data_IF_931352718522
#
_entry.id   IF_931352718522
#
_cell.length_a   1.000
_cell.length_b   1.000
_cell.length_c   1.000
_cell.angle_alpha   90.00
_cell.angle_beta   90.00
_cell.angle_gamma   90.00
#
_symmetry.space_group_name_H-M   'P 1'
#
loop_
_entity.id
_entity.type
_entity.pdbx_description
1 polymer ?
#
# COMPACT_ATOMS: atom_id res chain seq x y z
N UNK A 1 -152.75 62.84 23.14
CA UNK A 1 -152.85 61.63 22.72
C UNK A 1 -151.77 61.17 21.37
N UNK A 2 -152.15 61.93 20.25
CA UNK A 2 -151.24 62.03 19.18
C UNK A 2 -149.42 62.26 19.18
N UNK A 3 -149.21 63.08 20.08
CA UNK A 3 -147.50 63.59 20.47
C UNK A 3 -147.04 62.64 20.76
N UNK A 4 -147.73 61.60 21.63
CA UNK A 4 -147.08 60.92 22.87
C UNK A 4 -146.82 59.41 21.84
N UNK A 5 -147.76 59.18 20.85
CA UNK A 5 -147.40 58.01 19.98
C UNK A 5 -146.22 58.58 18.96
N UNK A 6 -145.75 59.66 18.85
CA UNK A 6 -144.68 59.89 17.77
C UNK A 6 -143.48 59.85 18.37
N UNK A 7 -143.48 60.35 19.72
CA UNK A 7 -141.77 60.45 20.54
C UNK A 7 -141.78 58.62 21.10
N UNK A 8 -143.18 57.80 21.11
CA UNK A 8 -143.15 56.25 21.50
C UNK A 8 -141.87 55.71 20.15
N UNK A 9 -142.79 56.11 19.11
CA UNK A 9 -141.91 55.80 17.80
C UNK A 9 -140.53 56.02 17.50
N UNK A 10 -140.24 57.62 17.88
CA UNK A 10 -138.88 58.05 17.68
C UNK A 10 -137.67 56.96 19.37
N UNK A 11 -138.31 56.67 20.10
CA UNK A 11 -137.80 56.04 21.12
C UNK A 11 -137.30 54.42 20.83
N UNK A 12 -138.26 54.16 20.02
CA UNK A 12 -138.32 53.08 19.38
C UNK A 12 -137.00 52.68 18.12
N UNK A 13 -137.23 53.90 17.47
CA UNK A 13 -136.11 54.19 16.30
C UNK A 13 -134.73 54.11 16.91
N UNK A 14 -134.56 55.30 18.04
CA UNK A 14 -132.99 55.60 18.13
C UNK A 14 -132.80 54.30 19.00
N UNK A 15 -133.52 53.38 19.90
CA UNK A 15 -133.05 51.89 20.57
C UNK A 15 -132.66 51.15 19.37
N UNK A 16 -133.36 51.48 18.47
CA UNK A 16 -132.71 50.21 16.89
C UNK A 16 -132.12 50.55 16.44
N UNK A 17 -131.29 52.39 16.89
CA UNK A 17 -130.59 52.54 16.32
C UNK A 17 -128.98 52.13 17.40
N UNK A 18 -129.30 52.61 18.29
CA UNK A 18 -128.54 52.10 19.36
C UNK A 18 -128.33 50.74 19.56
N UNK A 19 -128.65 50.00 19.06
CA UNK A 19 -128.82 47.75 18.92
C UNK A 19 -127.85 47.75 17.95
N UNK A 20 -127.78 48.60 16.77
CA UNK A 20 -127.24 48.62 15.32
C UNK A 20 -125.73 49.14 15.67
N UNK A 21 -125.91 50.38 16.43
CA UNK A 21 -124.30 50.89 16.93
C UNK A 21 -123.42 49.42 17.46
N UNK A 22 -124.08 49.56 18.66
CA UNK A 22 -123.50 48.55 19.81
C UNK A 22 -122.86 47.77 19.03
N UNK A 23 -124.33 46.65 18.14
CA UNK A 23 -123.75 45.57 17.29
C UNK A 23 -122.35 45.92 16.15
N UNK A 24 -122.30 46.55 15.47
CA UNK A 24 -121.52 47.47 14.84
C UNK A 24 -119.92 47.90 15.38
N UNK A 25 -119.89 48.13 16.52
CA UNK A 25 -119.03 48.75 17.68
C UNK A 25 -118.07 47.17 17.87
N UNK A 26 -118.86 46.04 18.22
CA UNK A 26 -118.82 44.83 19.12
C UNK A 26 -118.11 43.87 17.55
N UNK A 27 -118.74 44.55 16.65
CA UNK A 27 -118.09 43.78 15.31
C UNK A 27 -116.36 44.67 14.71
N UNK A 28 -116.47 45.39 14.94
CA UNK A 28 -114.77 46.61 15.03
C UNK A 28 -114.11 45.96 15.42
N UNK A 29 -114.78 46.00 17.34
CA UNK A 29 -113.62 45.71 17.97
C UNK A 29 -113.31 44.26 18.34
N UNK A 30 -114.35 43.11 17.75
CA UNK A 30 -113.67 41.57 17.02
C UNK A 30 -112.48 41.71 16.31
N UNK A 31 -113.00 42.59 15.06
CA UNK A 31 -111.96 43.15 13.86
C UNK A 31 -110.76 43.31 14.01
N UNK A 32 -110.65 44.42 15.01
CA UNK A 32 -109.49 44.80 15.45
C UNK A 32 -108.56 44.23 16.25
N UNK A 33 -109.12 42.99 17.37
CA UNK A 33 -108.73 42.28 18.26
C UNK A 33 -108.49 41.03 16.89
N UNK A 34 -108.63 40.59 15.90
CA UNK A 34 -108.52 39.69 15.42
C UNK A 34 -107.20 39.97 14.15
N UNK A 35 -106.92 41.40 14.06
CA UNK A 35 -105.68 41.96 12.83
C UNK A 35 -104.53 42.08 14.37
N UNK A 36 -105.09 42.93 15.18
CA UNK A 36 -103.67 42.69 16.73
C UNK A 36 -103.33 41.61 16.51
N UNK A 37 -103.99 40.35 16.83
CA UNK A 37 -103.57 38.94 17.01
C UNK A 37 -102.69 38.64 15.44
N UNK A 38 -103.03 38.86 14.42
CA UNK A 38 -102.24 38.69 13.10
C UNK A 38 -101.41 39.45 13.08
N UNK A 39 -100.97 40.72 13.46
CA UNK A 39 -100.03 41.79 13.48
C UNK A 39 -99.07 41.28 14.59
N UNK A 40 -99.28 40.61 15.60
CA UNK A 40 -98.68 40.16 17.14
C UNK A 40 -98.07 38.66 15.87
N UNK A 41 -98.48 38.01 15.15
CA UNK A 41 -98.19 36.49 14.89
C UNK A 41 -96.74 36.92 13.51
N UNK A 42 -97.87 38.05 12.97
CA UNK A 42 -96.24 38.78 12.28
C UNK A 42 -95.04 39.05 12.53
N UNK A 43 -95.09 40.06 13.73
CA UNK A 43 -94.20 40.29 14.56
C UNK A 43 -93.12 39.37 14.86
N UNK A 44 -93.61 38.40 15.59
CA UNK A 44 -93.15 37.04 16.32
C UNK A 44 -92.58 36.40 15.03
N UNK A 45 -93.15 36.16 14.41
CA UNK A 45 -92.38 35.50 12.86
C UNK A 45 -90.99 36.30 12.33
N UNK A 46 -91.23 37.41 11.74
CA UNK A 46 -90.41 38.57 11.80
C UNK A 46 -89.44 38.37 12.44
N UNK A 47 -89.08 38.69 14.54
CA UNK A 47 -88.09 38.52 14.76
C UNK A 47 -87.66 37.12 14.95
N UNK A 48 -88.29 35.91 14.89
CA UNK A 48 -87.55 34.51 14.44
C UNK A 48 -86.84 34.90 13.25
N UNK A 49 -86.94 35.29 11.87
CA UNK A 49 -86.09 35.16 10.82
C UNK A 49 -85.33 36.33 11.22
N UNK A 50 -85.34 37.30 11.56
CA UNK A 50 -84.04 38.51 12.16
C UNK A 50 -82.89 37.59 13.03
N UNK A 51 -83.52 37.00 13.95
CA UNK A 51 -82.69 36.08 14.61
C UNK A 51 -81.71 34.69 14.11
N UNK A 52 -82.55 34.14 13.10
CA UNK A 52 -82.10 32.90 12.06
C UNK A 52 -81.04 33.76 11.05
N UNK A 53 -81.75 34.77 10.62
CA UNK A 53 -80.68 35.88 9.74
C UNK A 53 -79.10 36.27 10.49
N UNK A 54 -79.31 36.62 11.66
CA UNK A 54 -78.01 36.85 12.26
C UNK A 54 -77.33 35.31 12.55
N UNK A 55 -78.09 34.31 12.99
CA UNK A 55 -76.72 33.05 13.07
C UNK A 55 -76.23 32.68 11.66
N UNK A 56 -77.05 33.12 10.80
CA UNK A 56 -76.52 32.26 9.51
C UNK A 56 -75.08 33.07 9.28
N UNK A 57 -75.75 34.79 9.42
CA UNK A 57 -74.48 35.48 9.33
C UNK A 57 -73.26 35.34 9.88
N UNK A 58 -73.72 34.94 11.38
CA UNK A 58 -72.43 34.69 12.29
C UNK A 58 -71.28 33.04 11.50
N UNK A 59 -71.86 32.23 11.43
CA UNK A 59 -71.55 31.01 10.61
C UNK A 59 -71.07 31.14 9.47
N UNK A 60 -71.57 32.06 8.28
CA UNK A 60 -70.92 32.67 7.22
C UNK A 60 -69.63 33.46 7.43
N UNK A 61 -69.53 34.29 8.39
CA UNK A 61 -67.75 34.78 8.75
C UNK A 61 -67.06 33.58 9.18
N UNK A 62 -67.52 33.13 10.56
CA UNK A 62 -66.90 31.95 10.66
C UNK A 62 -66.20 30.76 9.35
N UNK A 63 -67.01 30.58 8.53
CA UNK A 63 -67.28 29.80 7.82
C UNK A 63 -66.06 30.49 6.54
N UNK A 64 -65.60 32.01 6.38
CA UNK A 64 -65.30 32.56 5.48
C UNK A 64 -63.99 32.99 6.17
N UNK A 65 -63.90 33.07 7.44
CA UNK A 65 -63.08 33.20 7.88
C UNK A 65 -61.52 31.63 7.72
N UNK A 66 -62.52 30.81 8.16
CA UNK A 66 -61.61 29.25 8.17
C UNK A 66 -61.45 28.68 6.58
N UNK A 67 -62.03 29.54 5.54
CA UNK A 67 -61.88 29.58 4.43
C UNK A 67 -60.47 30.15 3.83
N UNK A 68 -60.56 31.34 4.40
CA UNK A 68 -59.22 32.42 4.52
C UNK A 68 -57.74 31.33 4.64
N UNK A 69 -58.21 31.10 5.65
CA UNK A 69 -56.66 30.29 6.46
C UNK A 69 -56.73 28.95 6.01
N UNK A 70 -57.60 28.26 5.32
CA UNK A 70 -56.99 26.48 4.52
C UNK A 70 -56.76 27.12 3.07
N UNK A 71 -57.01 28.51 2.81
CA UNK A 71 -56.32 29.15 1.40
C UNK A 71 -55.24 29.58 1.47
N UNK A 72 -54.62 29.80 2.25
CA UNK A 72 -53.01 29.83 2.80
C UNK A 72 -52.14 28.87 3.27
N UNK A 73 -53.30 28.09 3.69
CA UNK A 73 -52.24 26.59 4.19
C UNK A 73 -51.61 26.36 2.99
N UNK A 74 -52.97 25.89 1.62
CA UNK A 74 -52.91 25.00 0.37
C UNK A 74 -51.48 25.92 -0.53
N UNK A 75 -51.28 27.08 -0.05
CA UNK A 75 -50.22 28.12 -0.47
C UNK A 75 -48.94 27.44 -0.16
N UNK A 76 -49.17 27.50 1.02
CA UNK A 76 -47.90 27.00 1.86
C UNK A 76 -47.99 25.42 1.30
N UNK A 77 -48.38 24.58 1.54
CA UNK A 77 -47.99 23.56 0.95
C UNK A 77 -47.61 22.95 -0.47
N UNK A 78 -48.14 23.76 -1.30
CA UNK A 78 -47.45 24.07 -2.65
C UNK A 78 -46.55 24.36 -2.91
N UNK A 79 -45.97 25.16 -1.87
CA UNK A 79 -44.40 25.76 -1.78
C UNK A 79 -43.30 24.68 -1.50
N UNK A 80 -44.19 23.96 -0.20
CA UNK A 80 -43.26 22.90 0.53
C UNK A 80 -43.13 21.62 -0.72
N UNK A 81 -44.28 21.79 -1.28
CA UNK A 81 -44.30 20.33 -2.37
C UNK A 81 -43.37 20.89 -3.47
N UNK A 82 -43.61 21.91 -4.04
CA UNK A 82 -42.27 22.44 -5.06
C UNK A 82 -40.81 22.43 -4.83
N UNK A 83 -40.30 23.11 -3.47
CA UNK A 83 -39.47 22.31 -2.57
C UNK A 83 -39.02 21.06 -2.96
N UNK A 84 -39.75 19.97 -2.05
CA UNK A 84 -39.55 18.81 -2.32
C UNK A 84 -39.21 17.92 -2.69
N UNK A 85 -39.76 18.71 -4.35
CA UNK A 85 -39.25 18.40 -6.11
C UNK A 85 -38.32 18.84 -5.91
N UNK A 86 -37.26 20.08 -5.76
CA UNK A 86 -36.49 20.69 -6.45
C UNK A 86 -35.63 19.55 -5.67
N UNK A 87 -35.42 19.27 -4.22
CA UNK A 87 -34.83 18.35 -3.56
C UNK A 87 -34.85 17.28 -4.20
N UNK A 88 -35.90 16.55 -4.56
CA UNK A 88 -35.55 15.05 -5.10
C UNK A 88 -35.08 15.30 -6.26
N UNK A 89 -34.90 16.09 -7.17
CA UNK A 89 -34.30 15.86 -8.88
C UNK A 89 -33.16 16.89 -8.08
N UNK A 90 -32.63 17.36 -6.77
CA UNK A 90 -30.75 17.54 -6.89
C UNK A 90 -30.79 16.23 -5.90
N UNK A 91 -31.08 15.50 -5.60
CA UNK A 91 -30.41 14.49 -4.81
C UNK A 91 -30.18 13.32 -5.89
N UNK A 92 -31.35 13.14 -7.27
CA UNK A 92 -31.27 12.10 -8.52
C UNK A 92 -30.05 12.64 -8.70
N UNK A 93 -29.83 13.89 -9.60
CA UNK A 93 -28.44 14.39 -9.93
C UNK A 93 -27.20 14.11 -9.39
N UNK A 94 -26.87 14.51 -7.94
CA UNK A 94 -26.17 13.91 -6.98
C UNK A 94 -25.42 12.33 -7.05
N UNK A 95 -26.98 11.28 -6.80
CA UNK A 95 -26.83 9.68 -6.99
C UNK A 95 -26.46 9.24 -8.60
N UNK A 96 -26.51 10.25 -9.16
CA UNK A 96 -26.30 9.69 -11.14
C UNK A 96 -24.61 10.36 -11.35
N UNK A 97 -24.63 11.11 -10.53
CA UNK A 97 -22.48 11.87 -10.68
C UNK A 97 -22.54 10.42 -9.55
N UNK A 98 -22.27 10.47 -8.81
CA UNK A 98 -21.83 8.99 -7.78
C UNK A 98 -21.74 7.53 -8.72
N UNK A 99 -22.68 7.41 -9.43
CA UNK A 99 -22.48 6.12 -10.21
C UNK A 99 -21.63 6.27 -11.12
N UNK A 100 -21.44 7.66 -11.65
CA UNK A 100 -20.55 7.73 -12.85
C UNK A 100 -19.52 8.11 -12.29
N UNK A 101 -18.98 8.61 -11.34
CA UNK A 101 -17.94 8.66 -10.32
C UNK A 101 -17.34 6.97 -10.58
N UNK A 102 -18.23 6.32 -9.68
CA UNK A 102 -17.87 5.16 -9.33
C UNK A 102 -17.54 4.57 -10.14
N UNK A 103 -18.28 4.15 -11.86
CA UNK A 103 -17.81 4.11 -13.04
C UNK A 103 -16.17 3.98 -13.30
N UNK A 104 -15.88 5.55 -13.48
CA UNK A 104 -14.71 6.12 -13.64
C UNK A 104 -13.44 5.31 -13.11
N UNK A 105 -13.74 5.67 -11.73
CA UNK A 105 -12.87 4.89 -10.57
C UNK A 105 -12.76 3.81 -10.87
N UNK A 106 -13.57 2.63 -11.02
CA UNK A 106 -13.45 1.24 -11.41
C UNK A 106 -12.37 1.27 -12.66
N UNK A 107 -12.79 1.60 -14.11
CA UNK A 107 -12.06 1.92 -15.01
C UNK A 107 -10.52 2.12 -15.11
N UNK A 108 -10.75 3.19 -14.20
CA UNK A 108 -8.98 3.72 -13.88
C UNK A 108 -8.36 2.63 -13.22
N UNK A 109 -8.99 2.06 -12.09
CA UNK A 109 -8.33 0.76 -11.00
C UNK A 109 -7.87 -0.05 -11.81
N UNK A 110 -9.16 -1.07 -13.44
CA UNK A 110 -8.39 -1.77 -13.80
C UNK A 110 -6.96 -1.34 -14.98
N UNK A 111 -7.40 -0.44 -15.27
CA UNK A 111 -6.21 0.07 -16.07
C UNK A 111 -5.03 0.31 -15.56
N UNK A 112 -4.77 0.83 -14.21
CA UNK A 112 -3.66 1.29 -13.40
C UNK A 112 -3.39 -0.20 -13.25
N UNK A 113 -3.92 -1.58 -12.39
CA UNK A 113 -3.77 -2.49 -12.82
C UNK A 113 -2.92 -2.93 -14.10
N UNK A 114 -3.44 -2.76 -14.78
CA UNK A 114 -2.66 -3.30 -16.48
C UNK A 114 -1.69 -3.08 -16.35
N UNK A 115 -1.37 -1.45 -16.62
CA UNK A 115 -0.21 -0.44 -16.71
C UNK A 115 1.12 -0.96 -15.75
N UNK A 116 0.49 -1.38 -14.36
CA UNK A 116 1.23 -2.11 -12.99
C UNK A 116 1.97 -3.28 -13.59
N UNK A 117 1.03 -4.06 -14.27
CA UNK A 117 1.70 -5.29 -14.51
C UNK A 117 2.53 -5.20 -15.80
N UNK A 118 2.31 -4.40 -17.06
CA UNK A 118 2.81 -4.65 -18.01
C UNK A 118 4.58 -3.60 -17.48
N UNK A 119 4.66 -2.38 -16.78
CA UNK A 119 5.12 -2.01 -16.18
C UNK A 119 6.88 -2.98 -15.69
N UNK A 120 5.85 -3.86 -14.82
CA UNK A 120 6.45 -5.05 -14.35
C UNK A 120 7.50 -5.89 -15.31
N UNK A 121 6.31 -6.36 -15.95
CA UNK A 121 6.97 -7.05 -17.33
C UNK A 121 8.17 -6.72 -18.45
N UNK A 122 7.58 -5.25 -18.74
CA UNK A 122 8.97 -4.43 -19.44
C UNK A 122 10.12 -4.41 -18.53
N UNK A 123 10.00 -4.30 -17.14
CA UNK A 123 11.68 -3.80 -16.29
C UNK A 123 12.28 -5.07 -16.42
N UNK A 124 11.09 -6.59 -16.47
CA UNK A 124 11.96 -7.86 -16.11
C UNK A 124 12.84 -7.89 -17.69
N UNK A 125 11.69 -8.02 -18.34
CA UNK A 125 12.63 -8.19 -20.01
C UNK A 125 13.54 -7.21 -20.19
N UNK A 126 13.60 -5.77 -19.48
CA UNK A 126 15.11 -4.77 -19.23
C UNK A 126 16.24 -5.37 -18.62
N UNK A 127 15.92 -6.38 -17.58
CA UNK A 127 16.88 -6.75 -17.11
C UNK A 127 17.70 -8.13 -17.73
N UNK A 128 16.66 -8.88 -18.15
CA UNK A 128 17.15 -10.22 -18.62
C UNK A 128 18.09 -9.88 -20.00
N UNK A 129 17.50 -8.66 -20.65
CA UNK A 129 18.13 -8.55 -21.72
C UNK A 129 19.98 -7.73 -21.68
N UNK A 130 19.74 -7.01 -20.27
CA UNK A 130 21.04 -6.63 -19.32
C UNK A 130 21.97 -8.08 -19.31
N UNK A 131 21.35 -9.11 -19.35
CA UNK A 131 22.06 -10.42 -19.05
C UNK A 131 21.77 -10.70 -17.16
N UNK A 132 21.19 -11.80 -17.39
CA UNK A 132 20.87 -12.47 -15.70
C UNK A 132 21.98 -12.45 -14.78
N UNK A 133 23.34 -12.61 -15.64
CA UNK A 133 24.66 -12.85 -14.64
C UNK A 133 25.27 -11.48 -15.36
N UNK A 134 25.64 -10.99 -14.53
CA UNK A 134 26.56 -9.36 -14.67
C UNK A 134 27.71 -9.56 -13.77
N UNK A 135 28.79 -9.15 -14.41
CA UNK A 135 30.13 -9.16 -13.64
C UNK A 135 30.71 -7.35 -13.80
N UNK A 136 31.12 -6.93 -12.66
CA UNK A 136 31.49 -5.67 -12.38
C UNK A 136 32.57 -5.77 -11.83
N UNK A 137 33.50 -4.93 -12.51
CA UNK A 137 35.29 -4.65 -11.44
C UNK A 137 35.51 -3.72 -10.97
N UNK A 138 35.70 -3.57 -10.13
CA UNK A 138 36.15 -2.90 -8.92
C UNK A 138 37.57 -2.63 -8.44
N UNK A 139 38.08 -1.65 -8.71
CA UNK A 139 39.45 -1.07 -8.45
C UNK A 139 40.01 -0.37 -7.32
N UNK A 140 40.53 -1.15 -6.10
CA UNK A 140 40.45 0.01 -5.29
C UNK A 140 41.86 1.09 -5.24
N UNK A 141 41.53 1.83 -4.72
CA UNK A 141 43.32 2.89 -4.49
C UNK A 141 44.14 1.89 -3.65
N UNK A 142 45.60 2.39 -3.84
CA UNK A 142 46.81 1.92 -3.52
C UNK A 142 46.55 2.46 -2.22
N UNK A 143 47.15 1.60 -0.93
CA UNK A 143 47.02 1.97 0.50
C UNK A 143 48.45 2.87 0.57
N UNK A 144 48.16 3.32 1.49
CA UNK A 144 49.69 3.92 2.00
C UNK A 144 50.75 3.31 1.90
N UNK A 145 50.99 1.98 2.92
CA UNK A 145 52.09 1.33 2.94
C UNK A 145 52.51 0.90 1.52
N UNK A 146 51.55 -0.01 0.72
CA UNK A 146 52.02 -0.59 -0.65
C UNK A 146 52.21 0.58 -1.76
N UNK A 147 52.22 2.21 -1.43
CA UNK A 147 52.90 3.37 -1.98
C UNK A 147 54.34 3.67 -1.30
N UNK A 148 53.98 3.38 0.11
CA UNK A 148 55.29 3.77 0.84
C UNK A 148 56.93 2.31 0.25
N UNK A 149 56.23 1.07 -0.05
CA UNK A 149 56.89 0.29 -0.88
C UNK A 149 57.41 0.81 -2.26
N UNK A 150 56.71 1.73 -2.88
CA UNK A 150 57.15 1.80 -4.45
C UNK A 150 56.24 1.00 -5.05
N UNK A 151 55.46 0.45 -4.86
CA UNK A 151 53.74 -0.09 -5.71
C UNK A 151 53.94 1.06 -6.78
N UNK A 152 52.80 0.61 -8.28
CA UNK A 152 52.22 1.69 -8.79
C UNK A 152 51.47 0.68 -9.21
N UNK A 153 50.43 1.45 -10.02
CA UNK A 153 48.73 0.72 -10.82
C UNK A 153 49.50 0.45 -11.74
N UNK A 154 49.02 -1.26 -11.36
CA UNK A 154 49.19 -2.53 -12.62
C UNK A 154 48.06 -2.40 -13.58
N UNK A 155 47.06 -1.34 -13.45
CA UNK A 155 45.90 -0.96 -14.47
C UNK A 155 45.93 0.56 -15.11
N UNK A 156 45.38 0.26 -16.30
CA UNK A 156 45.50 1.10 -17.49
C UNK A 156 44.33 2.18 -17.64
N UNK A 157 43.81 2.69 -16.77
CA UNK A 157 42.27 3.22 -16.93
C UNK A 157 42.52 4.13 -18.43
N UNK A 158 43.69 5.37 -18.53
CA UNK A 158 43.58 6.31 -19.60
C UNK A 158 43.18 5.33 -20.85
N UNK A 159 43.81 4.14 -21.40
CA UNK A 159 43.33 3.51 -22.32
C UNK A 159 42.20 2.63 -22.42
N UNK A 160 41.58 3.01 -21.30
CA UNK A 160 40.39 1.90 -21.30
C UNK A 160 39.42 2.47 -22.00
N UNK A 161 38.38 1.75 -22.14
CA UNK A 161 37.11 1.51 -23.07
C UNK A 161 35.88 1.46 -21.60
N UNK A 162 34.94 1.96 -21.85
CA UNK A 162 33.83 1.91 -20.80
C UNK A 162 33.72 0.37 -20.98
N UNK A 163 33.49 -0.43 -19.55
CA UNK A 163 33.78 -1.95 -19.69
C UNK A 163 34.94 -2.68 -20.04
N UNK A 164 36.14 -1.81 -19.87
CA UNK A 164 37.76 -2.81 -20.41
C UNK A 164 38.35 -2.32 -19.27
N UNK A 165 39.37 -3.79 -18.75
CA UNK A 165 40.25 -3.38 -17.88
C UNK A 165 41.29 -4.07 -18.69
N UNK A 166 42.29 -2.81 -18.59
CA UNK A 166 43.84 -3.51 -19.25
C UNK A 166 44.80 -3.04 -18.23
N UNK A 167 45.51 -4.77 -18.10
CA UNK A 167 46.60 -5.08 -17.15
C UNK A 167 47.76 -4.77 -17.89
N UNK A 168 49.10 -3.70 -17.40
CA UNK A 168 50.12 -4.16 -17.80
C UNK A 168 51.04 -4.78 -17.17
N UNK A 169 51.28 -5.24 -18.29
CA UNK A 169 52.72 -7.03 -18.65
C UNK A 169 53.85 -6.27 -18.39
N UNK A 170 54.31 -7.18 -17.67
CA UNK A 170 56.27 -7.61 -17.83
C UNK A 170 57.09 -6.55 -19.22
N UNK A 171 56.63 -6.73 -20.04
CA UNK A 171 57.25 -6.69 -21.50
C UNK A 171 56.37 -5.83 -22.71
N UNK A 172 55.61 -4.47 -22.53
CA UNK A 172 54.97 -4.09 -23.41
C UNK A 172 53.87 -4.83 -23.75
N UNK A 173 53.27 -5.97 -23.34
CA UNK A 173 52.01 -6.40 -23.45
C UNK A 173 50.51 -6.56 -23.02
N UNK A 174 49.72 -5.14 -23.10
CA UNK A 174 48.59 -5.06 -22.35
C UNK A 174 47.66 -6.47 -22.49
N UNK A 175 47.00 -6.65 -21.47
CA UNK A 175 46.02 -8.05 -21.29
C UNK A 175 44.54 -7.10 -20.82
N UNK A 176 44.10 -7.31 -21.86
CA UNK A 176 42.46 -6.87 -21.63
C UNK A 176 41.25 -7.60 -21.71
N UNK A 177 40.62 -7.06 -20.67
CA UNK A 177 39.57 -8.01 -19.89
C UNK A 177 38.55 -7.57 -20.15
N UNK A 178 37.27 -7.61 -20.43
CA UNK A 178 36.04 -7.59 -20.68
C UNK A 178 35.40 -7.70 -19.03
N UNK A 179 34.23 -6.20 -18.85
CA UNK A 179 32.93 -6.68 -17.93
C UNK A 179 31.93 -5.74 -18.11
N UNK A 180 30.97 -6.19 -17.35
CA UNK A 180 29.83 -5.17 -17.50
C UNK A 180 29.71 -3.93 -16.71
N UNK A 181 30.59 -3.74 -16.27
CA UNK A 181 31.22 -2.40 -15.66
C UNK A 181 32.68 -2.26 -14.91
N UNK A 182 33.32 -1.30 -15.32
CA UNK A 182 34.80 -1.14 -14.69
C UNK A 182 34.69 0.37 -13.51
N UNK A 183 34.62 0.14 -12.69
CA UNK A 183 34.95 1.35 -11.41
C UNK A 183 36.75 1.85 -11.17
N UNK A 184 36.70 2.58 -11.29
CA UNK A 184 38.34 3.35 -11.67
C UNK A 184 38.70 3.79 -9.34
N UNK A 185 39.68 3.78 -8.80
CA UNK A 185 39.65 3.70 -7.49
C UNK A 185 39.06 5.08 -7.08
N UNK A 186 38.73 6.07 -7.91
CA UNK A 186 37.92 7.30 -7.61
C UNK A 186 36.79 7.25 -7.34
N UNK A 187 35.92 6.34 -7.87
CA UNK A 187 34.54 6.16 -7.86
C UNK A 187 34.27 5.42 -6.42
N UNK A 188 33.61 5.89 -5.56
CA UNK A 188 33.15 6.04 -4.74
C UNK A 188 32.10 4.95 -4.54
N UNK A 189 31.46 4.54 -2.85
CA UNK A 189 30.31 3.63 -3.07
C UNK A 189 29.11 3.97 -3.61
N UNK A 190 28.86 5.22 -3.68
CA UNK A 190 27.13 5.69 -4.45
C UNK A 190 27.48 5.53 -5.68
N UNK A 191 28.65 5.83 -6.52
CA UNK A 191 28.93 5.10 -7.99
C UNK A 191 28.52 3.40 -7.77
N UNK A 192 29.42 3.00 -6.94
CA UNK A 192 29.31 1.29 -7.33
C UNK A 192 27.21 1.11 -6.75
N UNK A 193 27.13 2.04 -5.89
CA UNK A 193 25.52 1.48 -5.54
C UNK A 193 24.38 1.71 -6.79
N UNK A 194 24.44 3.01 -7.36
CA UNK A 194 23.75 3.73 -8.28
C UNK A 194 23.66 1.72 -9.62
N UNK A 195 24.46 1.18 -9.81
CA UNK A 195 24.46 0.18 -10.81
C UNK A 195 23.52 -1.00 -9.95
N UNK A 196 23.51 -1.19 -8.59
CA UNK A 196 23.38 -1.83 -7.79
C UNK A 196 21.34 -1.89 -7.43
N UNK A 197 21.43 -0.52 -6.89
CA UNK A 197 19.96 -0.28 -7.00
C UNK A 197 19.09 -0.73 -7.36
N UNK A 198 19.12 -0.58 -8.69
CA UNK A 198 17.60 -1.69 -9.62
C UNK A 198 17.31 -2.82 -8.59
N UNK A 199 18.15 -3.76 -8.04
CA UNK A 199 18.01 -5.24 -7.32
C UNK A 199 17.10 -4.69 -6.61
N UNK A 200 17.07 -3.35 -5.78
CA UNK A 200 15.88 -3.39 -4.25
C UNK A 200 14.34 -3.56 -4.74
N UNK A 201 14.55 -3.17 -6.09
CA UNK A 201 13.05 -3.03 -6.65
C UNK A 201 12.56 -4.70 -7.33
N UNK A 202 13.79 -4.90 -8.26
CA UNK A 202 13.67 -6.71 -8.50
C UNK A 202 13.23 -7.32 -6.85
N UNK A 203 14.23 -7.63 -6.07
CA UNK A 203 13.55 -8.01 -4.91
C UNK A 203 12.22 -7.93 -4.82
N UNK A 204 12.22 -7.02 -4.36
CA UNK A 204 10.26 -6.29 -4.09
C UNK A 204 9.59 -7.20 -5.25
N UNK A 205 9.62 -7.42 -6.50
CA UNK A 205 8.51 -7.40 -7.96
C UNK A 205 8.85 -9.10 -7.67
N UNK A 206 9.20 -9.90 -7.02
CA UNK A 206 9.30 -11.34 -6.38
C UNK A 206 10.45 -12.10 -7.35
N UNK A 207 11.60 -11.27 -7.62
CA UNK A 207 12.72 -12.09 -8.01
C UNK A 207 14.11 -12.27 -6.86
N UNK A 208 14.30 -13.03 -7.49
CA UNK A 208 15.61 -13.94 -6.37
C UNK A 208 17.42 -12.75 -7.10
N UNK A 209 17.79 -12.30 -6.33
CA UNK A 209 18.93 -11.80 -6.37
C UNK A 209 20.36 -12.30 -5.42
N UNK A 210 21.01 -12.41 -6.19
CA UNK A 210 22.21 -12.49 -5.65
C UNK A 210 23.25 -11.84 -6.26
N UNK A 211 24.26 -11.01 -4.95
CA UNK A 211 24.98 -9.95 -5.20
C UNK A 211 26.13 -10.86 -4.58
N UNK A 212 27.21 -11.09 -5.26
CA UNK A 212 28.45 -11.65 -4.43
C UNK A 212 29.51 -10.63 -4.80
N UNK A 213 30.51 -10.25 -3.36
CA UNK A 213 31.97 -9.63 -3.78
C UNK A 213 33.25 -11.01 -3.37
N UNK A 214 33.80 -10.89 -4.75
CA UNK A 214 34.76 -11.67 -5.06
C UNK A 214 36.04 -11.22 -5.33
N UNK A 215 37.47 -11.94 -4.75
CA UNK A 215 38.80 -11.03 -5.02
C UNK A 215 39.92 -12.03 -3.39
N UNK A 216 40.98 -11.71 -3.79
CA UNK A 216 41.96 -12.09 -3.10
C UNK A 216 41.43 -10.89 -1.29
N UNK A 217 42.21 -11.40 -0.51
CA UNK A 217 42.13 -10.84 0.79
C UNK A 217 42.94 -9.69 0.54
N UNK A 218 42.36 -8.86 0.95
CA UNK A 218 42.71 -7.40 1.18
C UNK A 218 42.57 -6.42 -0.24
N UNK A 219 41.48 -6.85 -0.71
CA UNK A 219 41.17 -6.26 -2.31
C UNK A 219 39.81 -5.52 -2.35
N UNK A 220 39.69 -5.17 -0.93
CA UNK A 220 38.27 -4.57 -0.71
C UNK A 220 37.10 -5.15 -0.70
N UNK A 221 36.80 -6.60 -0.59
CA UNK A 221 35.31 -7.02 -0.16
C UNK A 221 34.64 -6.51 0.64
N UNK A 222 34.89 -6.39 1.94
CA UNK A 222 34.35 -5.96 3.29
C UNK A 222 34.21 -4.26 2.68
N UNK A 223 34.48 -4.06 2.50
CA UNK A 223 34.59 -2.61 1.88
C UNK A 223 33.66 -2.36 1.12
N UNK A 224 33.44 -3.00 0.17
CA UNK A 224 32.28 -2.94 -1.11
C UNK A 224 31.17 -3.50 -0.42
N UNK A 225 30.96 -4.44 0.18
CA UNK A 225 29.93 -5.10 0.65
C UNK A 225 29.05 -4.06 1.76
N UNK A 226 29.61 -4.12 3.13
CA UNK A 226 29.50 -3.33 4.16
C UNK A 226 30.10 -1.69 4.00
N UNK A 227 31.38 -1.72 3.53
CA UNK A 227 31.96 -0.21 3.68
C UNK A 227 32.09 0.21 5.37
N UNK A 228 32.64 1.23 5.62
CA UNK A 228 32.46 1.95 6.64
C UNK A 228 31.69 3.02 7.17
N UNK A 229 31.47 3.11 8.44
CA UNK A 229 30.35 4.47 8.87
C UNK A 229 30.28 5.35 7.69
N UNK A 230 31.50 6.14 7.52
CA UNK A 230 31.11 7.25 6.78
C UNK A 230 31.25 7.22 5.10
N UNK A 231 31.31 5.69 4.86
CA UNK A 231 31.34 5.14 3.18
C UNK A 231 30.44 3.67 3.39
N UNK A 232 29.12 3.85 3.84
CA UNK A 232 28.46 2.56 3.75
C UNK A 232 28.51 1.80 2.19
N UNK A 233 28.54 0.44 2.30
CA UNK A 233 28.83 -0.15 1.05
C UNK A 233 27.47 -0.76 0.91
N UNK A 234 27.65 -1.88 -0.80
CA UNK A 234 25.93 -2.16 -0.46
C UNK A 234 25.06 -2.61 -0.24
N UNK A 235 25.48 -3.40 0.86
CA UNK A 235 24.29 -3.54 2.31
C UNK A 235 23.76 -3.17 2.39
N UNK A 236 24.13 -2.27 3.30
CA UNK A 236 23.06 -0.53 3.94
C UNK A 236 22.78 -0.39 2.89
N UNK A 237 23.27 0.50 1.46
CA UNK A 237 22.76 0.96 0.57
C UNK A 237 21.29 0.03 -0.14
N UNK A 238 21.80 -0.85 -0.08
CA UNK A 238 20.11 -1.68 -0.90
C UNK A 238 18.91 -1.98 -0.22
N UNK A 239 19.37 -2.26 1.23
CA UNK A 239 18.23 -2.22 2.27
C UNK A 239 17.41 -1.02 2.48
N UNK A 240 18.25 0.24 2.68
CA UNK A 240 17.81 1.22 2.39
C UNK A 240 17.36 1.62 1.56
N UNK A 241 17.33 1.54 0.54
CA UNK A 241 16.56 1.61 -0.82
C UNK A 241 15.61 0.73 -1.00
N UNK A 242 15.50 -0.55 -0.34
CA UNK A 242 14.53 -1.29 -0.35
C UNK A 242 13.52 -0.72 0.72
N UNK A 243 13.69 -0.54 1.83
CA UNK A 243 12.52 0.21 2.61
C UNK A 243 12.36 1.20 2.22
N UNK A 244 12.75 2.32 1.48
CA UNK A 244 12.03 3.65 0.77
C UNK A 244 10.88 2.84 -0.22
N UNK A 245 11.66 2.09 -1.13
CA UNK A 245 10.12 1.74 -1.93
C UNK A 245 9.11 0.62 -1.38
N UNK A 246 9.25 0.33 -0.56
CA UNK A 246 8.34 -0.73 0.45
C UNK A 246 7.22 0.69 0.97
N UNK A 247 7.98 1.86 1.70
CA UNK A 247 7.33 3.19 1.90
C UNK A 247 6.62 3.71 0.57
N UNK A 248 7.36 3.42 -0.66
CA UNK A 248 6.54 4.37 -1.53
C UNK A 248 5.48 3.67 -1.94
N UNK A 249 5.35 2.41 -1.72
CA UNK A 249 4.44 1.52 -2.12
C UNK A 249 3.49 0.79 -1.45
N UNK A 250 3.61 1.59 -0.18
CA UNK A 250 2.44 1.13 1.18
C UNK A 250 0.94 0.72 0.49
N UNK A 251 0.37 2.17 -0.08
CA UNK A 251 -0.82 1.58 -0.34
C UNK A 251 -1.28 0.45 -1.22
N UNK A 252 -0.25 0.10 -2.17
CA UNK A 252 -0.65 -0.70 -3.54
C UNK A 252 -0.38 -2.17 -2.65
N UNK A 253 1.30 -2.40 -1.63
CA UNK A 253 1.56 -3.14 -1.66
C UNK A 253 1.82 -4.11 0.30
N UNK A 254 1.47 -5.15 0.70
CA UNK A 254 2.17 -5.42 1.51
C UNK A 254 3.21 -6.16 1.73
N UNK A 255 4.30 -5.99 2.64
CA UNK A 255 5.44 -6.76 2.62
C UNK A 255 5.70 -7.12 3.92
N UNK A 256 6.21 -8.89 3.77
CA UNK A 256 7.00 -9.16 5.21
C UNK A 256 8.17 -9.94 4.70
N UNK A 257 9.24 -8.84 5.79
CA UNK A 257 10.78 -8.78 5.90
C UNK A 257 11.37 -9.64 6.49
N UNK A 258 12.22 -10.52 6.04
CA UNK A 258 12.86 -11.66 7.64
C UNK A 258 14.30 -11.20 7.18
N UNK A 259 15.23 -11.26 7.93
CA UNK A 259 16.62 -11.01 7.53
C UNK A 259 17.35 -12.30 8.23
N UNK A 260 18.54 -12.86 7.79
CA UNK A 260 19.28 -14.03 8.34
C UNK A 260 20.47 -13.65 8.30
N UNK A 261 21.58 -13.76 9.16
CA UNK A 261 22.96 -13.78 8.87
C UNK A 261 23.51 -15.25 9.12
N UNK A 262 24.54 -15.70 8.38
CA UNK A 262 25.00 -16.94 8.67
C UNK A 262 26.67 -16.53 7.88
N UNK A 263 27.32 -17.43 8.13
CA UNK A 263 28.73 -18.03 7.66
C UNK A 263 28.74 -19.14 6.99
N UNK A 264 29.18 -19.62 5.97
CA UNK A 264 29.86 -21.11 5.44
C UNK A 264 31.08 -20.54 5.34
N UNK A 265 31.12 -21.71 6.34
CA UNK A 265 33.46 -21.58 7.09
C UNK A 265 33.60 -23.58 7.07
N UNK A 266 34.44 -23.58 6.09
CA UNK A 266 34.79 -25.20 6.32
C UNK A 266 33.85 -26.05 5.72
N UNK A 267 33.37 -25.65 4.58
CA UNK A 267 32.04 -26.53 4.10
C UNK A 267 30.53 -26.88 5.49
N UNK A 268 30.34 -26.48 5.91
CA UNK A 268 29.69 -26.10 7.16
C UNK A 268 29.04 -24.59 7.40
N UNK A 269 27.65 -24.37 7.84
CA UNK A 269 26.76 -23.06 8.03
C UNK A 269 26.53 -23.17 9.48
N UNK A 270 26.86 -21.99 9.46
CA UNK A 270 27.19 -21.73 10.87
C UNK A 270 25.88 -20.15 10.61
N UNK A 271 24.83 -20.26 11.97
CA UNK A 271 24.04 -18.94 12.27
C UNK A 271 24.87 -17.94 13.53
N UNK A 272 24.81 -17.00 12.28
CA UNK A 272 25.67 -16.40 12.85
C UNK A 272 24.40 -15.16 14.32
N UNK A 273 23.48 -15.32 14.14
CA UNK A 273 22.08 -14.98 14.92
C UNK A 273 22.03 -15.13 16.11
N UNK A 274 22.71 -15.94 16.18
CA UNK A 274 22.38 -17.43 17.53
C UNK A 274 23.46 -16.97 18.95
N UNK A 275 22.15 -15.95 19.47
CA UNK A 275 22.78 -15.58 20.78
C UNK A 275 22.87 -16.94 22.17
N UNK A 276 23.93 -17.55 22.61
CA UNK A 276 24.60 -18.36 23.29
C UNK A 276 23.66 -19.03 24.83
N UNK A 277 22.08 -18.11 24.65
CA UNK A 277 21.06 -18.77 25.87
C UNK A 277 20.32 -19.56 25.64
N UNK A 278 20.41 -20.65 25.47
CA UNK A 278 19.31 -21.74 24.88
C UNK A 278 20.39 -22.91 25.34
N UNK A 279 20.43 -23.24 26.51
CA UNK A 279 21.22 -24.65 26.91
C UNK A 279 20.38 -25.94 27.14
N UNK A 280 20.53 -26.22 25.79
CA UNK A 280 19.34 -27.91 25.49
C UNK A 280 19.71 -28.02 24.43
N UNK A 281 20.41 -27.77 23.10
CA UNK A 281 20.28 -28.57 22.32
C UNK A 281 21.80 -28.46 21.12
N UNK A 282 22.23 -30.22 21.72
CA UNK A 282 23.72 -30.21 21.06
C UNK A 282 23.44 -29.12 19.11
N UNK A 283 24.33 -28.30 18.75
CA UNK A 283 24.51 -27.78 18.14
C UNK A 283 24.56 -28.65 16.98
N UNK A 284 22.74 -28.46 16.37
CA UNK A 284 22.62 -29.56 15.01
C UNK A 284 22.92 -28.99 13.86
N UNK A 285 23.89 -29.40 13.19
CA UNK A 285 24.51 -29.06 11.85
C UNK A 285 23.66 -28.53 11.25
N UNK A 286 23.51 -27.28 11.02
CA UNK A 286 22.45 -26.98 9.59
C UNK A 286 22.86 -27.41 8.24
N UNK A 287 22.04 -27.92 8.17
CA UNK A 287 22.32 -28.54 6.40
C UNK A 287 20.63 -27.88 5.85
N UNK A 288 21.86 -27.66 4.26
CA UNK A 288 20.18 -27.75 3.23
C UNK A 288 19.48 -28.30 3.07
N UNK A 289 18.35 -28.39 3.10
CA UNK A 289 16.92 -29.04 2.69
C UNK A 289 15.84 -28.76 1.57
N UNK A 290 15.88 -29.51 0.63
CA UNK A 290 14.75 -29.13 -0.20
C UNK A 290 13.35 -29.37 0.81
N UNK A 291 12.66 -28.81 0.77
CA UNK A 291 11.19 -28.44 0.95
C UNK A 291 9.67 -28.85 -0.09
N UNK A 292 8.87 -28.99 -0.10
CA UNK A 292 7.46 -28.86 -0.87
C UNK A 292 8.09 -27.82 -1.83
N UNK A 293 7.40 -28.13 -3.33
CA UNK A 293 7.74 -27.19 -4.44
C UNK A 293 9.34 -27.06 -4.44
N UNK A 294 10.00 -27.67 -4.61
CA UNK A 294 11.21 -27.34 -5.22
C UNK A 294 12.16 -26.08 -4.31
N UNK A 295 11.96 -25.40 -3.11
CA UNK A 295 12.46 -24.50 -2.86
C UNK A 295 13.48 -24.51 -1.41
N UNK A 296 14.43 -24.09 -1.50
CA UNK A 296 15.95 -25.13 -0.59
C UNK A 296 15.35 -24.01 0.81
N UNK A 297 15.77 -24.69 1.80
CA UNK A 297 15.72 -23.89 3.19
C UNK A 297 16.61 -24.94 4.05
N UNK A 298 17.38 -23.41 5.15
CA UNK A 298 18.12 -24.62 5.90
C UNK A 298 17.25 -24.28 7.46
N UNK A 299 16.48 -25.16 7.62
CA UNK A 299 15.86 -25.06 9.22
C UNK A 299 16.69 -25.25 10.43
N UNK A 300 16.05 -24.50 10.82
CA UNK A 300 17.38 -24.00 12.02
C UNK A 300 17.98 -22.60 12.22
N UNK A 301 18.12 -22.55 11.15
CA UNK A 301 18.65 -20.46 10.93
C UNK A 301 17.51 -20.04 11.20
N UNK A 302 18.07 -18.52 12.05
CA UNK A 302 16.96 -17.55 12.73
C UNK A 302 16.80 -16.57 11.45
N UNK A 303 15.48 -16.19 11.59
CA UNK A 303 14.93 -15.33 10.28
C UNK A 303 14.39 -14.03 11.03
N UNK A 304 15.14 -13.42 11.32
CA UNK A 304 14.60 -12.43 12.03
C UNK A 304 14.06 -11.11 11.23
N UNK A 305 12.93 -10.92 11.56
CA UNK A 305 11.69 -10.33 10.71
C UNK A 305 11.87 -8.62 11.48
N UNK A 306 12.07 -8.14 10.52
CA UNK A 306 12.55 -6.39 10.50
C UNK A 306 11.11 -5.56 9.64
N UNK A 307 10.96 -4.06 10.30
CA UNK A 307 10.04 -3.33 9.79
C UNK A 307 10.33 -2.26 9.34
N UNK A 308 11.97 -1.99 9.39
CA UNK A 308 12.63 -0.83 8.67
C UNK A 308 13.68 -1.35 8.69
N UNK A 309 14.57 0.07 8.27
CA UNK A 309 16.16 0.24 7.94
C UNK A 309 16.96 -0.26 9.31
N UNK A 310 16.68 0.44 10.44
CA UNK A 310 17.14 0.47 11.51
C UNK A 310 17.54 -0.80 11.91
N UNK A 311 16.17 -1.76 12.07
CA UNK A 311 16.23 -3.05 12.49
C UNK A 311 16.76 -3.97 11.64
N UNK A 312 17.04 -3.82 10.33
CA UNK A 312 17.40 -5.02 9.44
C UNK A 312 19.31 -4.90 9.54
N UNK A 313 19.34 -3.40 9.67
CA UNK A 313 21.25 -3.13 10.11
C UNK A 313 21.50 -3.70 11.34
N UNK A 314 21.04 -3.85 12.47
CA UNK A 314 20.92 -4.10 14.00
C UNK A 314 21.05 -5.34 13.85
N UNK A 315 20.37 -6.16 13.05
CA UNK A 315 20.79 -7.16 12.52
C UNK A 315 21.57 -7.93 11.94
N UNK A 316 21.87 -7.27 10.89
CA UNK A 316 23.55 -7.53 9.98
C UNK A 316 24.71 -6.91 11.18
N UNK A 317 24.60 -6.04 11.45
CA UNK A 317 25.56 -5.85 13.11
C UNK A 317 25.74 -6.42 13.80
N UNK A 318 24.84 -6.96 13.84
CA UNK A 318 24.60 -8.65 14.92
C UNK A 318 25.26 -9.56 14.42
N UNK A 319 25.50 -10.16 13.29
CA UNK A 319 25.96 -10.90 12.38
C UNK A 319 27.90 -10.71 12.12
N UNK A 320 27.52 -9.60 11.84
CA UNK A 320 29.17 -9.02 11.78
C UNK A 320 30.50 -9.44 12.85
N UNK A 321 29.19 -8.46 14.40
CA UNK A 321 29.76 -8.92 15.49
C UNK A 321 30.15 -9.98 16.05
N UNK A 322 29.24 -11.31 15.42
CA UNK A 322 29.63 -12.63 16.10
C UNK A 322 30.45 -13.14 15.31
N UNK A 323 30.65 -13.20 14.00
CA UNK A 323 31.73 -13.51 13.01
C UNK A 323 32.75 -12.92 13.43
N UNK A 324 33.53 -11.59 14.65
CA UNK A 324 34.59 -11.50 14.54
C UNK A 324 34.77 -11.89 16.34
N UNK A 325 33.95 -12.42 16.65
CA UNK A 325 33.98 -12.66 17.93
C UNK A 325 34.07 -14.47 18.48
N UNK A 326 33.79 -14.74 17.25
CA UNK A 326 34.29 -16.65 17.24
C UNK A 326 35.74 -16.74 17.17
N UNK A 327 36.48 -15.89 16.39
CA UNK A 327 37.40 -15.92 15.87
C UNK A 327 38.95 -15.37 16.90
N UNK A 328 40.16 -16.23 17.17
CA UNK A 328 41.20 -15.68 18.11
C UNK A 328 42.06 -14.65 16.87
N UNK A 329 41.58 -14.81 16.00
CA UNK A 329 42.43 -13.87 15.06
C UNK A 329 41.08 -12.89 14.05
N UNK A 330 41.10 -12.17 14.35
CA UNK A 330 40.14 -11.30 13.33
C UNK A 330 39.66 -11.13 12.35
N UNK A 331 41.09 -10.83 11.82
CA UNK A 331 41.36 -10.54 10.55
C UNK A 331 41.53 -11.96 9.50
N UNK A 332 42.21 -12.45 10.26
CA UNK A 332 42.29 -14.20 9.43
C UNK A 332 41.34 -14.73 9.27
N UNK A 333 39.99 -14.34 10.57
CA UNK A 333 38.92 -15.56 10.09
C UNK A 333 37.91 -15.25 9.22
N UNK A 334 37.69 -13.88 8.75
CA UNK A 334 37.24 -12.73 8.17
C UNK A 334 37.38 -13.35 6.88
N UNK A 335 38.80 -13.12 6.23
CA UNK A 335 39.48 -13.97 5.19
C UNK A 335 38.95 -15.21 4.69
N UNK A 336 38.80 -16.27 5.57
CA UNK A 336 38.36 -17.79 5.57
C UNK A 336 37.21 -18.52 5.42
N UNK A 337 36.19 -17.54 5.81
CA UNK A 337 34.79 -17.70 5.55
C UNK A 337 33.89 -16.69 4.80
N UNK A 338 33.08 -17.84 4.28
CA UNK A 338 32.16 -16.84 3.08
C UNK A 338 30.78 -16.00 4.50
N UNK A 339 30.91 -14.76 4.21
CA UNK A 339 29.67 -14.08 5.05
C UNK A 339 28.57 -13.84 4.11
N UNK A 340 27.36 -14.09 4.64
CA UNK A 340 25.95 -14.05 3.75
C UNK A 340 25.19 -13.73 4.87
N UNK A 341 23.94 -12.61 3.84
CA UNK A 341 23.27 -11.70 4.74
C UNK A 341 21.87 -12.06 3.69
N UNK A 342 21.22 -13.17 4.00
CA UNK A 342 19.50 -13.50 3.15
C UNK A 342 18.67 -12.54 3.78
N UNK A 343 17.73 -12.06 2.91
CA UNK A 343 16.47 -10.92 2.90
C UNK A 343 15.46 -11.47 2.25
N UNK A 344 14.94 -11.95 2.81
CA UNK A 344 13.82 -12.68 2.64
C UNK A 344 12.82 -11.81 2.22
N UNK A 345 11.84 -11.68 1.22
CA UNK A 345 10.40 -10.59 0.95
C UNK A 345 9.43 -11.98 0.60
N UNK A 346 8.49 -11.51 1.30
CA UNK A 346 7.13 -12.14 0.94
C UNK A 346 6.40 -10.29 0.49
N UNK A 347 6.14 -10.61 -0.66
CA UNK A 347 4.80 -9.50 -1.32
C UNK A 347 3.35 -9.73 -1.49
N UNK A 348 2.43 -8.64 -0.97
CA UNK A 348 1.36 -9.07 -0.70
C UNK A 348 0.56 -7.78 -2.07
N UNK A 349 0.03 -8.05 -3.38
CA UNK A 349 -0.51 -7.15 -3.59
C UNK A 349 -1.95 -6.79 -3.88
N UNK A 350 -2.25 -5.29 -2.86
CA UNK A 350 -3.30 -5.44 -2.22
C UNK A 350 -4.73 -5.23 -3.52
N UNK A 351 -4.68 -4.83 -4.27
CA UNK A 351 -5.01 -4.69 -5.70
C UNK A 351 -6.16 -5.82 -6.06
N UNK A 352 -5.07 -6.69 -6.21
CA UNK A 352 -5.39 -8.45 -6.79
C UNK A 352 -5.00 -9.59 -6.29
N UNK A 353 -4.33 -9.60 -5.12
CA UNK A 353 -4.18 -10.35 -4.30
C UNK A 353 -3.04 -11.26 -4.56
N UNK A 354 -2.04 -11.28 -5.34
CA UNK A 354 -0.95 -11.77 -5.98
C UNK A 354 0.05 -11.46 -5.05
N UNK A 355 0.92 -12.81 -4.97
CA UNK A 355 1.62 -13.01 -3.79
C UNK A 355 3.26 -13.15 -4.44
N UNK A 356 4.08 -12.47 -4.16
CA UNK A 356 5.30 -12.83 -4.96
C UNK A 356 6.48 -13.54 -3.47
N UNK A 357 7.37 -14.21 -3.76
CA UNK A 357 8.02 -14.60 -2.43
C UNK A 357 9.85 -14.74 -3.10
N UNK A 358 10.48 -13.88 -2.43
CA UNK A 358 12.03 -13.56 -2.94
C UNK A 358 12.99 -13.39 -2.49
N UNK A 359 14.21 -13.57 -2.60
CA UNK A 359 15.50 -13.40 -1.56
C UNK A 359 16.49 -12.78 -2.15
N UNK A 360 17.06 -12.07 -1.35
CA UNK A 360 18.34 -10.96 -1.38
C UNK A 360 18.97 -11.85 -0.78
N UNK A 361 20.20 -12.27 -1.83
CA UNK A 361 21.52 -12.50 -1.13
C UNK A 361 22.76 -11.25 -1.04
N UNK A 362 23.19 -11.17 -0.06
CA UNK A 362 24.33 -10.11 0.10
C UNK A 362 25.72 -11.05 0.53
N UNK A 363 27.00 -11.34 -0.19
CA UNK A 363 27.41 -12.25 -0.21
C UNK A 363 29.47 -11.88 -0.34
N UNK A 364 29.93 -11.73 1.56
CA UNK A 364 31.12 -11.31 0.81
C UNK A 364 31.88 -13.05 1.20
N UNK A 365 32.48 -13.28 0.05
CA UNK A 365 33.09 -14.38 -0.14
C UNK A 365 34.75 -14.43 0.71
N UNK A 366 35.06 -15.75 0.88
CA UNK A 366 36.49 -15.75 1.35
C UNK A 366 37.86 -15.37 0.23
N UNK A 367 38.69 -15.37 0.70
CA UNK A 367 39.69 -14.61 -0.03
C UNK A 367 39.98 -15.99 -0.87
N UNK A 368 40.30 -15.65 -2.76
CA UNK A 368 40.71 -16.36 -3.82
C UNK A 368 41.97 -16.49 -3.94
N UNK A 369 42.71 -16.25 -2.81
CA UNK A 369 44.39 -17.19 -2.80
C UNK A 369 44.55 -18.50 -3.21
N UNK A 370 45.47 -18.89 -4.00
CA UNK A 370 45.57 -20.18 -3.98
C UNK A 370 46.44 -21.01 -3.52
N UNK A 371 46.21 -22.14 -2.76
CA UNK A 371 46.36 -22.63 -1.75
C UNK A 371 48.67 -23.33 -1.93
N UNK A 372 48.31 -23.31 -3.15
CA UNK A 372 49.76 -23.50 -4.12
C UNK A 372 50.56 -22.35 -3.77
N UNK A 373 50.39 -21.13 -3.00
CA UNK A 373 51.43 -20.17 -2.92
C UNK A 373 51.20 -19.93 -1.43
N UNK A 374 50.75 -20.94 -0.62
CA UNK A 374 50.70 -20.85 1.00
C UNK A 374 51.71 -21.73 1.26
N UNK A 375 52.49 -21.39 2.62
CA UNK A 375 53.28 -22.27 3.39
C UNK A 375 52.23 -22.99 4.57
N UNK A 376 50.66 -23.56 4.14
CA UNK A 376 50.03 -24.19 4.89
C UNK A 376 50.14 -25.57 4.77
N UNK A 377 50.25 -26.06 6.16
CA UNK A 377 50.12 -26.83 6.90
C UNK A 377 49.18 -27.88 7.47
N UNK A 378 49.18 -29.17 7.62
CA UNK A 378 48.16 -30.06 8.49
C UNK A 378 46.58 -29.35 8.52
N UNK A 379 45.69 -28.94 9.51
CA UNK A 379 44.46 -28.61 9.47
C UNK A 379 44.57 -26.98 8.67
N UNK A 380 45.62 -26.46 8.76
CA UNK A 380 45.52 -24.93 7.91
C UNK A 380 45.06 -25.29 6.70
N UNK A 381 45.68 -26.75 5.68
CA UNK A 381 46.10 -26.94 4.33
C UNK A 381 44.70 -27.37 4.20
N UNK A 382 43.88 -27.85 4.97
CA UNK A 382 42.38 -28.46 4.86
C UNK A 382 41.21 -27.55 4.43
N UNK A 383 41.36 -26.71 5.57
CA UNK A 383 40.84 -25.21 5.96
C UNK A 383 40.60 -24.61 4.02
N UNK A 384 41.79 -24.39 3.34
CA UNK A 384 42.46 -23.55 2.68
C UNK A 384 41.60 -24.33 1.02
N UNK A 385 41.97 -26.05 1.52
CA UNK A 385 41.10 -26.70 0.44
C UNK A 385 39.92 -26.66 0.02
N UNK A 386 39.32 -26.23 1.62
CA UNK A 386 37.43 -26.16 1.70
C UNK A 386 37.13 -24.94 1.46
N UNK A 387 38.08 -23.98 1.18
CA UNK A 387 37.67 -22.50 0.93
C UNK A 387 37.65 -22.20 -0.62
N UNK A 388 39.09 -22.91 -1.19
CA UNK A 388 39.16 -23.38 -2.34
C UNK A 388 37.99 -23.99 -3.61
N UNK A 389 37.67 -25.51 -3.03
CA UNK A 389 36.57 -26.17 -3.31
C UNK A 389 35.01 -25.20 -3.69
N UNK A 390 34.79 -24.29 -2.14
CA UNK A 390 33.61 -23.40 -2.37
C UNK A 390 33.99 -22.48 -3.89
N UNK A 391 34.37 -21.69 -3.68
CA UNK A 391 34.89 -21.25 -4.91
C UNK A 391 35.15 -21.84 -6.09
N UNK A 392 35.38 -22.50 -6.33
CA UNK A 392 35.78 -23.59 -7.65
C UNK A 392 34.02 -24.08 -8.18
N UNK A 393 33.38 -24.61 -7.18
CA UNK A 393 32.28 -24.99 -7.44
C UNK A 393 31.23 -23.88 -7.54
N UNK A 394 31.61 -22.68 -6.76
CA UNK A 394 30.69 -21.77 -7.92
C UNK A 394 31.37 -20.96 -9.16
N UNK A 395 32.64 -21.03 -9.33
CA UNK A 395 32.83 -21.07 -11.13
C UNK A 395 31.92 -21.98 -11.81
N UNK A 396 32.24 -23.26 -11.59
CA UNK A 396 31.68 -24.15 -11.95
C UNK A 396 29.94 -23.76 -12.73
N UNK A 397 29.61 -23.58 -11.52
CA UNK A 397 28.19 -23.43 -11.33
C UNK A 397 27.84 -22.13 -12.60
N UNK A 398 28.41 -20.71 -12.51
CA UNK A 398 27.89 -19.74 -13.32
C UNK A 398 28.90 -20.13 -14.48
N UNK A 399 29.57 -20.90 -14.93
CA UNK A 399 29.99 -21.45 -15.94
C UNK A 399 28.80 -22.20 -16.66
N UNK A 400 28.13 -23.34 -16.17
CA UNK A 400 27.13 -23.58 -16.10
C UNK A 400 25.99 -22.88 -16.43
N UNK A 401 26.09 -21.83 -15.78
CA UNK A 401 24.53 -21.16 -15.89
C UNK A 401 24.73 -20.41 -17.21
N UNK A 402 26.00 -19.34 -17.92
CA UNK A 402 26.45 -18.90 -18.63
C UNK A 402 25.98 -19.72 -20.15
N UNK A 403 26.38 -20.66 -19.96
CA UNK A 403 26.53 -21.69 -21.27
C UNK A 403 25.32 -22.54 -21.44
N UNK A 404 24.57 -22.52 -20.15
CA UNK A 404 22.60 -22.93 -20.34
C UNK A 404 23.45 -24.51 -20.50
N UNK A 405 24.11 -25.26 -20.10
CA UNK A 405 23.91 -26.71 -19.30
C UNK A 405 23.58 -27.28 -18.94
N UNK A 406 22.49 -28.44 -19.39
CA UNK A 406 22.22 -29.22 -18.82
C UNK A 406 22.20 -29.73 -17.08
N UNK A 407 23.08 -30.13 -17.02
CA UNK A 407 23.59 -30.39 -15.63
C UNK A 407 24.36 -29.25 -15.11
N UNK A 408 23.56 -28.46 -13.69
CA UNK A 408 24.04 -27.33 -12.63
C UNK A 408 24.92 -28.04 -11.71
N UNK A 409 26.19 -28.00 -11.05
CA UNK A 409 26.51 -28.70 -10.11
C UNK A 409 26.43 -28.22 -8.76
N UNK A 410 25.05 -28.03 -8.57
CA UNK A 410 24.61 -26.96 -6.97
C UNK A 410 25.45 -27.57 -5.88
N UNK A 411 25.33 -28.75 -5.74
CA UNK A 411 25.62 -30.19 -4.97
C UNK A 411 27.06 -30.23 -4.71
N UNK A 412 28.00 -29.52 -5.82
CA UNK A 412 29.37 -29.75 -5.03
C UNK A 412 30.10 -28.95 -3.91
N UNK A 413 29.07 -27.63 -3.27
CA UNK A 413 29.50 -26.96 -1.84
C UNK A 413 28.58 -26.74 -1.75
N UNK A 414 28.51 -26.48 -0.41
CA UNK A 414 27.29 -25.90 0.27
C UNK A 414 26.94 -24.78 0.10
N UNK A 415 27.92 -23.72 -0.55
CA UNK A 415 27.23 -22.47 -0.64
C UNK A 415 26.68 -22.42 -2.02
N UNK A 416 27.19 -23.22 -2.92
CA UNK A 416 26.34 -23.37 -4.34
C UNK A 416 25.28 -23.54 -4.09
N UNK A 417 24.99 -24.80 -3.18
CA UNK A 417 23.32 -26.00 -2.60
C UNK A 417 22.51 -24.80 -1.65
N UNK A 418 22.87 -24.15 -0.84
CA UNK A 418 22.39 -22.93 -0.46
C UNK A 418 21.71 -22.18 -1.75
N UNK A 419 22.55 -21.37 -2.42
CA UNK A 419 21.88 -20.52 -3.61
C UNK A 419 20.99 -21.17 -4.66
N UNK A 420 21.32 -22.60 -4.53
CA UNK A 420 20.52 -23.36 -5.75
C UNK A 420 19.06 -22.56 -6.51
N UNK A 421 18.16 -22.42 -5.01
CA UNK A 421 16.80 -21.81 -5.57
C UNK A 421 17.03 -20.68 -6.25
N UNK A 422 18.02 -19.94 -5.62
CA UNK A 422 17.97 -18.27 -6.99
C UNK A 422 18.79 -18.35 -7.52
N UNK A 423 19.12 -18.98 -7.78
CA UNK A 423 20.20 -19.37 -9.29
C UNK A 423 19.61 -20.60 -10.23
N UNK A 424 18.62 -21.00 -10.03
CA UNK A 424 18.08 -22.15 -10.94
C UNK A 424 16.59 -21.13 -11.47
N UNK A 425 16.03 -20.41 -10.92
CA UNK A 425 14.63 -19.93 -11.07
C UNK A 425 15.27 -18.45 -11.36
N UNK A 426 14.11 -17.86 -12.42
CA UNK A 426 14.36 -16.23 -12.50
C UNK A 426 15.09 -15.19 -11.44
N UNK A 427 16.71 -15.10 -11.56
CA UNK A 427 17.83 -14.79 -11.12
C UNK A 427 18.80 -13.43 -11.51
N UNK A 428 18.71 -12.85 -10.74
CA UNK A 428 19.87 -11.94 -11.12
C UNK A 428 21.00 -11.84 -10.40
N UNK A 429 22.23 -12.32 -11.30
CA UNK A 429 23.53 -12.67 -10.26
C UNK A 429 24.51 -11.01 -10.77
N UNK A 430 24.74 -10.72 -9.92
CA UNK A 430 25.69 -9.78 -9.59
C UNK A 430 27.24 -10.31 -9.43
N UNK A 431 28.35 -10.49 -9.72
CA UNK A 431 29.58 -10.34 -9.34
C UNK A 431 30.43 -9.02 -9.77
N UNK A 432 30.96 -8.49 -8.08
CA UNK A 432 31.60 -7.19 -7.53
C UNK A 432 32.61 -8.46 -7.82
N UNK A 433 34.08 -8.61 -8.66
CA UNK A 433 35.59 -8.44 -8.82
C UNK A 433 36.15 -7.46 -8.42
N UNK A 434 36.69 -8.05 -7.34
CA UNK A 434 37.74 -6.69 -6.68
C UNK A 434 39.37 -6.80 -6.72
N UNK A 435 39.72 -5.88 -6.95
CA UNK A 435 41.74 -5.78 -7.55
C UNK A 435 42.32 -5.05 -7.37
#
# INVERSE_FOLDING_TARGET
>A
MRENELKTKECREAQTSLRELQMELMRKSMHVGSLAFAVEGQVKEKTRWCQLLKDLNEKFKALKTEHQILLKESEEYKRCLSDATQMTTAIHQYVSQYANLESEFKDLKEKFSEEAKERKDLYNKLIELKGNIRVFCRCRPLNTEETAEGASMAIDFDSAKDGELIVRGHVSSKKVFKFDSVFNPEEDQEKVFEKTAPFATSVLDGFNVCIFAYGQTGTGKTFTMEGTEGARGVNYRILDELFRVVKDRHDLFQYEITVSALEVYNEQIHDLLLTGSQPSTTTKRLEVRQVAEGVHHVPGLVEARVSNMDEAWDVLQTGSKARVVGSTNANEHSSRSHCIHCVMVKGENLMNGERTNSKLWLIDLAGSERVAKTDAQGERLKEAQNINKSLSALGDVISALATKSQHIPFRNSKLTHLLQDSLSTQFCFLLLMLV
#
